data_IF_252864504879
#
_entry.id   IF_252864504879
#
_cell.length_a   1.000
_cell.length_b   1.000
_cell.length_c   1.000
_cell.angle_alpha   90.00
_cell.angle_beta   90.00
_cell.angle_gamma   90.00
#
_symmetry.space_group_name_H-M   'P 1'
#
loop_
_entity.id
_entity.type
_entity.pdbx_description
1 polymer ?
#
# COMPACT_ATOMS: atom_id res chain seq x y z
N UNK A 1 9.52 -12.05 -10.43
CA UNK A 1 9.08 -10.52 -9.64
C UNK A 1 8.55 -9.42 -10.85
N UNK A 2 7.50 -8.58 -10.25
CA UNK A 2 6.88 -7.93 -11.46
C UNK A 2 6.97 -6.24 -11.21
N UNK A 3 6.92 -5.88 -12.47
CA UNK A 3 7.07 -4.28 -12.22
C UNK A 3 5.57 -3.62 -12.82
N UNK A 4 4.44 -3.14 -12.56
CA UNK A 4 3.27 -2.32 -12.74
C UNK A 4 3.47 -1.19 -13.12
N UNK A 5 2.03 -0.88 -13.64
CA UNK A 5 1.83 0.48 -14.03
C UNK A 5 0.25 0.64 -13.60
N UNK A 6 -0.14 1.81 -12.78
CA UNK A 6 -1.49 2.25 -12.17
C UNK A 6 -1.61 3.42 -13.25
N UNK A 7 -2.78 4.01 -13.63
CA UNK A 7 -2.87 4.60 -15.03
C UNK A 7 -4.03 5.01 -14.52
N UNK A 8 -3.99 6.74 -14.51
CA UNK A 8 -5.40 7.79 -14.25
C UNK A 8 -5.71 7.93 -15.87
N UNK A 9 -6.96 7.53 -16.21
CA UNK A 9 -7.50 8.26 -17.23
C UNK A 9 -7.83 9.29 -17.43
N UNK A 10 -8.26 10.06 -16.73
CA UNK A 10 -8.43 11.14 -16.65
C UNK A 10 -7.42 12.41 -17.07
N UNK A 11 -6.32 12.74 -16.54
CA UNK A 11 -5.19 13.27 -16.38
C UNK A 11 -4.00 12.81 -16.83
N UNK A 12 -3.94 11.77 -17.41
CA UNK A 12 -2.51 10.88 -17.92
C UNK A 12 -2.01 10.64 -16.65
N UNK A 13 -2.02 10.67 -15.50
CA UNK A 13 -1.12 10.57 -14.30
C UNK A 13 -0.63 8.78 -14.36
N UNK A 14 0.66 8.74 -13.60
CA UNK A 14 0.66 7.08 -13.50
C UNK A 14 1.25 6.74 -11.89
N UNK A 15 1.48 5.97 -11.70
CA UNK A 15 1.89 5.22 -10.33
C UNK A 15 2.70 3.92 -11.10
N UNK A 16 4.19 3.84 -10.76
CA UNK A 16 5.01 2.56 -10.94
C UNK A 16 5.21 1.90 -9.67
N UNK A 17 4.77 0.88 -9.59
CA UNK A 17 5.21 0.40 -8.60
C UNK A 17 6.12 -0.95 -8.52
N UNK A 18 6.24 -1.89 -7.56
CA UNK A 18 6.93 -3.60 -8.05
C UNK A 18 6.45 -4.43 -6.72
N UNK A 19 6.55 -5.79 -7.45
CA UNK A 19 5.68 -6.82 -6.64
C UNK A 19 6.76 -7.92 -6.89
N UNK A 20 7.20 -9.00 -5.73
CA UNK A 20 8.13 -10.04 -5.70
C UNK A 20 6.73 -11.53 -5.83
N UNK A 21 5.64 -11.21 -5.62
CA UNK A 21 4.67 -12.32 -5.56
C UNK A 21 3.29 -12.38 -6.62
N UNK A 22 2.59 -11.68 -6.74
CA UNK A 22 1.93 -11.50 -7.67
C UNK A 22 1.54 -9.59 -7.30
N UNK A 23 1.56 -9.69 -9.02
CA UNK A 23 1.09 -7.91 -9.57
C UNK A 23 -0.52 -7.54 -9.46
N UNK A 24 -1.39 -8.77 -9.57
CA UNK A 24 -2.72 -8.85 -9.63
C UNK A 24 -2.74 -8.87 -7.79
N UNK A 25 -2.67 -9.38 -7.24
CA UNK A 25 -3.05 -9.26 -5.58
C UNK A 25 -2.41 -7.79 -5.12
N UNK A 26 -1.28 -7.69 -5.55
CA UNK A 26 -0.48 -6.71 -5.23
C UNK A 26 -2.00 -5.17 -5.40
N UNK A 27 -2.22 -5.43 -6.70
CA UNK A 27 -3.08 -4.31 -7.38
C UNK A 27 -4.54 -4.43 -6.26
N UNK A 28 -5.10 -5.69 -5.91
CA UNK A 28 -6.70 -6.05 -5.45
C UNK A 28 -6.27 -5.00 -4.00
N UNK A 29 -4.93 -5.24 -3.73
CA UNK A 29 -4.45 -4.78 -2.14
C UNK A 29 -5.02 -3.16 -2.12
N UNK A 30 -3.98 -2.46 -3.18
CA UNK A 30 -4.10 -1.26 -3.33
C UNK A 30 -5.62 -0.94 -3.51
N UNK A 31 -6.10 -1.31 -4.41
CA UNK A 31 -8.12 -0.68 -4.83
C UNK A 31 -8.69 -1.29 -3.43
N UNK A 32 -8.48 -2.12 -2.49
CA UNK A 32 -8.91 -2.58 -1.11
C UNK A 32 -8.52 -1.17 -0.16
N UNK A 33 -7.45 -1.00 -0.51
CA UNK A 33 -6.98 0.52 0.78
C UNK A 33 -7.64 1.63 0.42
N UNK A 34 -7.75 1.64 -1.12
CA UNK A 34 -8.04 3.03 -1.66
C UNK A 34 -9.54 3.53 -1.38
N UNK A 35 -10.35 2.47 -1.65
CA UNK A 35 -11.57 2.11 -1.22
C UNK A 35 -12.33 2.55 0.42
N UNK A 36 -11.29 2.09 1.24
CA UNK A 36 -11.33 2.41 2.88
C UNK A 36 -10.61 3.49 3.16
N UNK A 37 -10.28 4.21 2.14
CA UNK A 37 -9.55 5.68 1.95
C UNK A 37 -8.26 5.14 3.45
N UNK A 38 -7.53 4.29 2.96
CA UNK A 38 -6.49 4.31 4.07
C UNK A 38 -5.24 3.60 3.70
N UNK A 39 -4.80 4.63 2.16
CA UNK A 39 -4.10 3.95 1.11
C UNK A 39 -2.80 5.16 1.86
N UNK A 40 -1.66 4.48 2.17
CA UNK A 40 -0.27 5.39 2.73
C UNK A 40 0.20 6.57 1.81
N UNK A 41 0.11 6.34 0.09
CA UNK A 41 -0.01 7.51 -0.72
C UNK A 41 -1.79 8.55 -0.54
N UNK A 42 -1.52 9.51 0.15
CA UNK A 42 -2.45 10.51 -0.33
C UNK A 42 -2.21 10.81 -1.27
N UNK A 43 -1.46 11.57 -2.18
CA UNK A 43 -2.13 12.05 -3.06
C UNK A 43 -2.54 10.89 -4.37
N UNK A 44 -2.24 9.68 -4.48
CA UNK A 44 -2.85 8.86 -4.87
C UNK A 44 -4.11 8.30 -4.59
N UNK A 45 -4.65 8.35 -2.79
CA UNK A 45 -5.82 8.62 -2.06
C UNK A 45 -6.96 9.67 -3.06
N UNK A 46 -6.02 10.68 -2.71
CA UNK A 46 -6.79 11.47 -3.43
C UNK A 46 -7.27 11.83 -4.56
N UNK A 47 -6.31 11.49 -5.23
CA UNK A 47 -7.09 11.50 -7.11
C UNK A 47 -8.28 10.38 -6.84
N UNK A 48 -7.83 8.86 -6.37
CA UNK A 48 -9.38 8.12 -6.46
C UNK A 48 -10.52 8.39 -5.82
N UNK A 49 -10.56 9.59 -4.82
CA UNK A 49 -11.73 10.20 -4.04
C UNK A 49 -12.03 10.76 -4.91
N UNK A 50 -11.43 11.53 -5.43
CA UNK A 50 -12.41 12.57 -6.71
C UNK A 50 -12.56 12.19 -8.35
N UNK A 51 -11.48 11.03 -8.53
CA UNK A 51 -11.99 10.59 -9.93
C UNK A 51 -13.01 9.40 -9.91
N UNK A 52 -13.03 8.85 -8.84
CA UNK A 52 -13.42 7.33 -8.59
C UNK A 52 -12.76 6.02 -9.12
N UNK A 53 -13.72 5.16 -9.11
CA UNK A 53 -12.90 3.92 -9.29
C UNK A 53 -12.67 3.43 -10.68
N UNK A 54 -13.98 3.86 -11.67
CA UNK A 54 -13.53 3.20 -12.99
C UNK A 54 -12.44 4.24 -13.84
N UNK A 55 -12.03 5.23 -14.15
CA UNK A 55 -11.20 5.99 -14.36
C UNK A 55 -9.48 5.32 -14.15
N UNK A 56 -8.84 4.00 -13.38
CA UNK A 56 -8.25 3.23 -12.87
C UNK A 56 -7.65 2.47 -13.78
N UNK A 57 -6.58 1.96 -14.51
CA UNK A 57 -6.56 1.12 -15.08
C UNK A 57 -4.80 0.40 -14.36
N UNK A 58 -4.82 -0.65 -14.57
CA UNK A 58 -3.46 -1.62 -14.01
C UNK A 58 -2.90 -2.43 -15.08
N UNK A 59 -1.69 -2.57 -15.38
CA UNK A 59 -1.09 -3.38 -16.10
C UNK A 59 0.17 -3.65 -16.20
N UNK A 60 1.17 -4.26 -16.07
CA UNK A 60 1.89 -5.17 -15.76
C UNK A 60 3.19 -4.72 -16.63
N UNK A 61 3.86 -4.04 -16.81
CA UNK A 61 4.80 -3.47 -17.75
C UNK A 61 6.21 -4.73 -17.80
N UNK A 62 6.65 -4.63 -16.79
CA UNK A 62 7.83 -5.76 -16.85
C UNK A 62 7.98 -6.97 -15.58
N UNK A 63 9.33 -7.84 -15.88
CA UNK A 63 9.24 -8.85 -15.21
C UNK A 63 10.70 -8.65 -14.70
N UNK A 64 11.15 -9.34 -13.47
CA UNK A 64 12.57 -9.22 -12.96
C UNK A 64 12.93 -10.40 -12.41
N UNK A 65 14.04 -10.97 -12.27
CA UNK A 65 14.36 -12.29 -11.72
C UNK A 65 14.87 -12.23 -10.60
N UNK A 66 15.33 -11.02 -10.18
CA UNK A 66 15.92 -10.93 -8.97
C UNK A 66 15.83 -9.40 -8.32
N UNK A 67 15.97 -9.57 -7.07
CA UNK A 67 15.37 -8.28 -6.04
C UNK A 67 15.98 -6.71 -7.01
N UNK A 68 17.65 -7.45 -6.89
CA UNK A 68 18.29 -5.87 -7.58
C UNK A 68 18.06 -5.78 -9.11
N UNK A 69 17.44 -6.62 -9.83
CA UNK A 69 17.04 -6.21 -11.25
C UNK A 69 15.05 -5.52 -11.20
N UNK A 70 14.76 -6.35 -10.01
CA UNK A 70 13.58 -4.78 -9.66
C UNK A 70 13.28 -4.01 -9.52
N UNK A 71 14.25 -3.90 -8.80
CA UNK A 71 14.44 -2.44 -7.96
C UNK A 71 15.24 -1.00 -8.86
N UNK A 72 16.03 -1.43 -9.85
CA UNK A 72 16.45 -0.97 -10.66
C UNK A 72 15.66 -0.89 -11.71
N UNK A 73 14.68 -1.55 -12.33
CA UNK A 73 13.31 -1.15 -13.21
C UNK A 73 12.68 -0.81 -12.62
N UNK A 74 12.14 -0.48 -11.35
CA UNK A 74 11.31 0.21 -10.80
C UNK A 74 11.75 1.82 -10.89
N UNK A 75 12.88 1.73 -10.73
CA UNK A 75 13.53 3.16 -10.62
C UNK A 75 14.13 3.92 -12.20
N UNK A 76 13.97 2.45 -12.86
CA UNK A 76 14.13 3.24 -14.66
C UNK A 76 12.82 3.43 -14.95
N UNK A 77 11.53 3.20 -14.62
CA UNK A 77 10.39 3.34 -15.08
C UNK A 77 9.99 4.87 -14.26
N UNK A 78 10.09 5.02 -13.27
CA UNK A 78 9.55 5.82 -12.84
C UNK A 78 10.24 7.09 -12.96
N UNK A 79 11.64 6.98 -13.25
CA UNK A 79 12.53 8.59 -13.96
C UNK A 79 12.43 8.87 -14.63
N UNK A 80 12.88 7.86 -15.56
CA UNK A 80 13.30 7.55 -16.91
C UNK A 80 12.16 7.68 -17.89
N UNK A 81 11.53 6.61 -17.64
CA UNK A 81 10.05 6.29 -18.71
C UNK A 81 8.99 7.36 -18.00
N UNK A 82 8.05 7.33 -16.91
CA UNK A 82 7.03 8.32 -17.05
C UNK A 82 7.36 9.50 -16.02
N UNK A 83 8.52 9.83 -15.09
CA UNK A 83 8.90 10.57 -14.52
C UNK A 83 7.98 11.10 -13.89
N UNK A 84 7.69 9.38 -13.20
CA UNK A 84 5.96 9.45 -11.83
C UNK A 84 6.47 10.11 -10.85
N UNK A 85 7.25 10.48 -10.12
CA UNK A 85 7.86 11.26 -9.06
C UNK A 85 7.70 12.40 -9.16
N UNK A 86 7.30 13.11 -10.03
CA UNK A 86 6.93 14.58 -10.14
C UNK A 86 5.44 14.29 -10.17
N UNK A 87 4.96 15.28 -9.58
CA UNK A 87 3.44 15.63 -8.76
C UNK A 87 2.72 16.29 -10.29
N UNK A 88 3.31 16.36 -11.29
CA UNK A 88 2.67 16.90 -12.51
C UNK A 88 2.24 15.84 -13.44
N UNK A 89 3.18 14.55 -13.25
CA UNK A 89 2.83 13.54 -14.18
C UNK A 89 2.66 11.97 -13.92
N UNK A 90 3.02 12.27 -12.12
CA UNK A 90 2.25 10.51 -11.00
C UNK A 90 2.30 11.41 -10.23
N UNK A 91 2.02 9.92 -9.53
CA UNK A 91 1.73 9.49 -8.01
C UNK A 91 2.89 9.15 -7.24
N UNK A 92 3.91 8.68 -7.72
CA UNK A 92 5.41 8.00 -6.62
C UNK A 92 5.50 9.07 -6.00
N UNK A 93 5.90 8.58 -4.39
CA UNK A 93 7.01 9.94 -3.50
C UNK A 93 8.07 9.80 -3.52
N UNK A 94 8.90 9.14 -4.14
CA UNK A 94 10.47 8.81 -4.48
C UNK A 94 11.00 8.49 -5.97
N UNK A 95 11.77 8.28 -6.15
CA UNK A 95 12.36 7.77 -7.19
C UNK A 95 12.41 6.43 -7.49
N UNK A 96 11.78 5.86 -6.38
CA UNK A 96 11.72 4.09 -6.29
C UNK A 96 13.21 3.52 -6.15
N UNK A 97 13.64 2.38 -5.85
CA UNK A 97 14.66 1.78 -5.15
C UNK A 97 15.23 1.84 -3.54
N UNK A 98 14.30 2.55 -2.76
CA UNK A 98 14.91 2.51 -1.36
C UNK A 98 13.46 1.43 -0.53
N UNK A 99 14.41 0.58 -1.11
CA UNK A 99 13.81 -0.86 -0.27
C UNK A 99 14.91 -1.12 0.53
N UNK A 100 15.08 -0.06 1.47
CA UNK A 100 16.19 -0.68 3.03
C UNK A 100 16.42 -1.81 3.21
N UNK A 101 17.22 -2.67 3.05
CA UNK A 101 17.13 -4.48 3.31
C UNK A 101 17.36 -4.36 4.91
N UNK A 102 16.06 -4.12 5.25
CA UNK A 102 16.18 -4.34 6.93
C UNK A 102 16.76 -5.68 7.13
N UNK A 103 17.95 -5.59 7.51
CA UNK A 103 18.41 -7.21 7.81
C UNK A 103 17.61 -7.98 8.85
N UNK A 104 17.89 -8.97 8.81
CA UNK A 104 16.96 -10.44 10.06
C UNK A 104 17.39 -9.35 11.12
N UNK A 105 18.52 -9.16 11.53
CA UNK A 105 18.92 -8.29 13.11
C UNK A 105 18.19 -7.27 13.40
N UNK A 106 18.16 -6.16 12.27
CA UNK A 106 17.20 -4.92 12.10
C UNK A 106 15.80 -4.92 12.12
N UNK A 107 15.03 -6.21 11.51
CA UNK A 107 13.76 -7.06 11.34
C UNK A 107 13.39 -7.52 13.08
N UNK A 108 14.48 -8.23 13.76
CA UNK A 108 14.24 -9.33 14.57
C UNK A 108 14.16 -8.13 16.36
N UNK A 109 15.22 -7.11 15.91
CA UNK A 109 15.21 -5.83 16.94
C UNK A 109 13.94 -5.16 16.73
N UNK A 110 13.31 -4.50 15.98
CA UNK A 110 12.10 -3.95 15.79
C UNK A 110 11.19 -4.82 16.28
N UNK A 111 11.14 -6.20 15.87
CA UNK A 111 9.56 -7.21 16.66
C UNK A 111 10.03 -7.30 18.11
N UNK A 112 11.16 -7.04 18.69
CA UNK A 112 11.28 -7.68 19.98
C UNK A 112 10.92 -6.33 20.80
N UNK A 113 11.19 -4.92 20.14
CA UNK A 113 10.81 -3.66 21.02
C UNK A 113 9.42 -3.44 20.53
N UNK A 114 8.62 -4.13 19.46
CA UNK A 114 7.13 -3.86 19.81
C UNK A 114 6.34 -5.02 20.08
N UNK A 115 7.45 -6.22 20.59
CA UNK A 115 6.34 -7.00 21.74
C UNK A 115 6.36 -6.60 23.32
N UNK A 116 5.42 -6.73 23.64
CA UNK A 116 4.97 -6.06 24.90
C UNK A 116 4.48 -4.59 24.96
N UNK A 117 4.93 -3.73 24.36
CA UNK A 117 4.16 -2.28 24.19
C UNK A 117 3.14 -2.52 24.61
N UNK A 118 2.75 -2.12 25.89
CA UNK A 118 1.46 -1.46 25.99
C UNK A 118 0.86 -0.20 25.36
N UNK A 119 0.13 -0.04 25.19
CA UNK A 119 -0.08 1.61 25.06
C UNK A 119 -0.59 1.98 25.89
N UNK A 120 0.16 3.48 26.05
CA UNK A 120 -0.36 4.52 27.43
C UNK A 120 -2.10 4.66 27.51
N UNK A 121 -2.39 4.35 28.99
CA UNK A 121 -3.58 4.02 29.86
C UNK A 121 -4.59 5.33 28.67
N UNK A 122 -3.82 6.50 28.48
CA UNK A 122 -5.08 7.62 28.00
C UNK A 122 -4.99 7.55 26.57
N UNK A 123 -4.16 6.90 25.93
CA UNK A 123 -4.25 6.38 24.73
C UNK A 123 -5.22 5.16 24.11
N UNK A 124 -5.27 4.38 25.16
CA UNK A 124 -6.12 3.01 25.16
C UNK A 124 -7.22 3.50 25.40
N UNK A 125 -7.81 4.55 26.34
CA UNK A 125 -9.18 5.03 26.89
C UNK A 125 -9.75 5.79 25.73
N UNK A 126 -8.90 6.77 24.97
CA UNK A 126 -9.41 7.09 23.79
C UNK A 126 -9.57 6.56 22.67
N UNK A 127 -9.05 5.75 22.19
CA UNK A 127 -9.33 4.47 20.93
C UNK A 127 -10.39 3.78 21.73
N UNK A 128 -10.73 3.64 22.83
CA UNK A 128 -12.19 2.79 23.48
C UNK A 128 -13.06 3.71 23.06
N UNK A 129 -12.68 5.31 23.32
CA UNK A 129 -14.21 5.93 23.19
C UNK A 129 -14.13 6.33 21.84
N UNK A 130 -13.48 6.23 20.94
CA UNK A 130 -13.91 6.18 19.09
C UNK A 130 -14.54 5.19 18.78
N UNK A 131 -13.90 3.82 19.33
CA UNK A 131 -14.59 2.34 19.26
C UNK A 131 -16.01 2.12 19.74
N UNK A 132 -16.41 2.74 21.16
CA UNK A 132 -17.93 2.53 21.37
C UNK A 132 -18.70 3.81 20.63
N UNK A 133 -17.90 4.92 19.80
CA UNK A 133 -19.15 5.57 18.99
C UNK A 133 -19.66 4.63 17.18
N UNK A 134 -18.38 3.58 16.74
CA UNK A 134 -18.25 3.21 15.68
C UNK A 134 -18.46 2.01 15.60
N UNK A 135 -19.48 1.30 16.58
CA UNK A 135 -20.03 0.19 16.77
C UNK A 135 -20.85 -0.88 17.49
N UNK A 136 -22.25 -0.08 17.82
CA UNK A 136 -22.90 -1.10 18.31
C UNK A 136 -23.81 -2.20 17.34
N UNK A 137 -23.11 -3.68 17.22
CA UNK A 137 -23.49 -4.20 16.34
C UNK A 137 -22.48 -5.44 15.48
N UNK A 138 -21.94 -5.46 16.37
CA UNK A 138 -21.02 -6.93 15.90
C UNK A 138 -20.88 -8.07 16.81
N UNK A 139 -21.71 -8.86 17.66
CA UNK A 139 -21.73 -9.93 18.03
C UNK A 139 -21.49 -10.91 16.98
N UNK A 140 -20.41 -11.95 16.85
CA UNK A 140 -19.81 -12.38 16.39
C UNK A 140 -21.61 -13.72 16.70
N UNK A 141 -21.97 -14.53 15.53
CA UNK A 141 -23.26 -15.09 15.95
C UNK A 141 -22.50 -16.75 16.49
N UNK A 142 -23.00 -17.61 17.09
CA UNK A 142 -23.01 -18.59 17.54
C UNK A 142 -22.33 -19.83 16.68
N UNK A 143 -22.77 -19.53 15.40
CA UNK A 143 -22.22 -20.57 14.43
C UNK A 143 -20.79 -20.46 14.22
N UNK A 144 -20.43 -19.60 14.31
CA UNK A 144 -18.28 -19.59 14.38
C UNK A 144 -17.72 -20.10 15.43
N UNK A 145 -18.85 -20.15 16.50
CA UNK A 145 -17.92 -20.91 17.41
C UNK A 145 -18.06 -22.61 17.33
N UNK A 146 -18.58 -22.79 16.13
CA UNK A 146 -19.19 -24.28 16.76
C UNK A 146 -17.88 -25.04 15.67
N UNK A 147 -16.95 -24.77 14.75
CA UNK A 147 -16.12 -24.76 13.61
C UNK A 147 -14.15 -24.76 14.23
N UNK A 148 -14.26 -24.92 15.85
CA UNK A 148 -12.54 -24.89 16.36
C UNK A 148 -13.05 -26.55 17.28
#
# INVERSE_FOLDING_TARGET
MVVYLITNSVNGKVYVGQSIQSGSGRWRKHKSLLRCNKHDNIHLQNAWNKYGEVVWSYKVIDRATNQAELDKLETYYIVEVYNSNDRTKGYNKSTGGEHPIISEDARQRLRVAMTGRTLPKITKDKLREVMRGAGAGRTLSAETRRKI
#
